data_IF_248485061923
#
_entry.id   IF_248485061923
#
_cell.length_a   1.000
_cell.length_b   1.000
_cell.length_c   1.000
_cell.angle_alpha   90.00
_cell.angle_beta   90.00
_cell.angle_gamma   90.00
#
_symmetry.space_group_name_H-M   'P 1'
#
loop_
_entity.id
_entity.type
_entity.pdbx_description
1 polymer ?
#
# COMPACT_ATOMS: atom_id res chain seq x y z
N UNK A 1 -21.53 -2.30 -16.35
CA UNK A 1 -20.84 -3.25 -16.24
C UNK A 1 -19.47 -2.45 -15.16
N UNK A 2 -19.69 -3.14 -14.07
CA UNK A 2 -18.54 -2.20 -13.32
C UNK A 2 -17.47 -3.18 -13.17
N UNK A 3 -16.01 -2.52 -13.80
CA UNK A 3 -15.08 -2.76 -14.27
C UNK A 3 -13.81 -2.96 -12.90
N UNK A 4 -14.08 -4.27 -12.66
CA UNK A 4 -13.21 -4.63 -11.29
C UNK A 4 -11.57 -4.89 -11.86
N UNK A 5 -10.56 -4.09 -11.37
CA UNK A 5 -9.18 -4.13 -11.53
C UNK A 5 -8.45 -5.03 -10.43
N UNK A 6 -7.85 -5.45 -10.69
CA UNK A 6 -6.84 -5.72 -9.83
C UNK A 6 -5.14 -5.40 -10.50
N UNK A 7 -4.03 -5.33 -9.28
CA UNK A 7 -3.40 -4.68 -9.48
C UNK A 7 -2.55 -5.76 -8.37
N UNK A 8 -0.92 -5.73 -8.97
CA UNK A 8 0.06 -5.86 -7.84
C UNK A 8 0.83 -4.89 -7.41
N UNK A 9 1.02 -5.03 -5.42
CA UNK A 9 1.13 -4.34 -4.83
C UNK A 9 2.10 -4.19 -4.04
N UNK A 10 2.89 -2.94 -3.55
CA UNK A 10 4.12 -2.70 -2.62
C UNK A 10 3.78 -1.56 -1.89
N UNK A 11 3.77 -1.74 -0.84
CA UNK A 11 3.57 -0.88 0.05
C UNK A 11 5.21 -0.61 0.73
N UNK A 12 5.03 1.17 1.16
CA UNK A 12 5.65 1.69 2.14
C UNK A 12 5.28 2.26 3.11
N UNK A 13 5.82 2.33 4.04
CA UNK A 13 4.78 3.33 5.10
C UNK A 13 5.51 4.53 4.91
N UNK A 14 4.36 5.60 5.19
CA UNK A 14 4.63 6.61 5.25
C UNK A 14 4.74 7.48 6.50
N UNK A 15 6.11 7.96 6.07
CA UNK A 15 7.07 8.67 6.81
C UNK A 15 6.41 9.93 7.08
N UNK A 16 6.22 10.37 8.64
CA UNK A 16 5.48 11.63 8.70
C UNK A 16 7.12 12.62 8.70
N UNK A 17 7.03 13.80 8.20
CA UNK A 17 8.23 14.52 8.75
C UNK A 17 9.17 14.43 9.85
N UNK A 18 8.08 14.43 10.84
CA UNK A 18 8.54 13.75 12.56
C UNK A 18 9.37 12.78 13.15
N UNK A 19 8.98 11.67 11.89
CA UNK A 19 9.86 10.51 12.20
C UNK A 19 10.74 10.24 11.59
N UNK A 20 10.87 11.06 10.28
CA UNK A 20 12.15 11.48 9.83
C UNK A 20 13.43 12.49 10.80
N UNK A 21 12.67 13.31 11.58
CA UNK A 21 13.71 14.25 12.39
C UNK A 21 13.86 13.46 13.88
N UNK A 22 12.65 12.56 14.49
CA UNK A 22 13.33 11.70 15.12
C UNK A 22 14.46 10.31 14.89
N UNK A 23 14.19 9.67 13.78
CA UNK A 23 15.38 9.18 13.28
C UNK A 23 16.56 9.94 13.28
N UNK A 24 16.28 10.69 12.90
CA UNK A 24 17.70 11.64 12.44
C UNK A 24 18.49 12.19 14.25
N UNK A 25 17.30 12.23 14.86
CA UNK A 25 18.19 12.65 16.49
C UNK A 25 18.83 11.71 17.55
N UNK A 26 17.88 10.57 16.74
CA UNK A 26 18.18 9.39 18.03
C UNK A 26 19.04 8.62 17.72
N UNK A 27 19.22 8.39 16.19
CA UNK A 27 19.84 7.23 15.63
C UNK A 27 20.84 8.01 15.19
N UNK A 28 21.50 8.76 14.69
CA UNK A 28 23.10 8.91 14.19
C UNK A 28 23.20 8.28 12.77
N UNK A 29 22.70 8.25 12.00
CA UNK A 29 22.91 8.09 10.60
C UNK A 29 22.78 6.14 10.34
N UNK A 30 22.48 6.07 11.30
CA UNK A 30 21.41 4.33 11.05
C UNK A 30 20.78 4.70 10.28
N UNK A 31 20.23 4.12 8.87
CA UNK A 31 19.07 4.12 8.05
C UNK A 31 18.57 3.32 8.53
N UNK A 32 16.81 3.77 8.28
CA UNK A 32 16.02 3.07 9.14
C UNK A 32 15.72 1.50 8.72
N UNK A 33 15.60 0.38 9.96
CA UNK A 33 15.42 -0.73 9.13
C UNK A 33 13.87 -0.93 8.78
N UNK A 34 13.49 0.09 8.17
CA UNK A 34 12.68 0.64 7.69
C UNK A 34 12.59 0.30 5.97
N UNK A 35 13.27 0.21 5.54
CA UNK A 35 13.20 -0.05 3.84
C UNK A 35 13.24 -1.61 4.07
N UNK A 36 13.30 -2.20 4.73
CA UNK A 36 13.25 -3.93 4.00
C UNK A 36 11.80 -4.59 4.94
N UNK A 37 10.51 -3.98 4.57
CA UNK A 37 9.43 -4.54 4.26
C UNK A 37 9.83 -5.18 2.38
N UNK A 38 10.91 -5.72 2.52
CA UNK A 38 11.30 -6.04 0.79
C UNK A 38 10.20 -7.45 0.68
N UNK A 39 9.86 -8.01 1.02
CA UNK A 39 9.23 -9.47 0.76
C UNK A 39 8.00 -10.00 0.57
N UNK A 40 6.60 -8.51 1.10
CA UNK A 40 5.60 -9.06 1.45
C UNK A 40 4.73 -8.52 -0.49
N UNK A 41 4.34 -9.19 -1.07
CA UNK A 41 3.37 -9.44 -2.18
C UNK A 41 2.34 -8.53 -1.85
N UNK A 42 1.53 -7.65 -2.39
CA UNK A 42 -0.01 -7.49 -1.86
C UNK A 42 -0.46 -7.33 -3.31
N UNK A 43 -2.30 -8.08 -2.96
CA UNK A 43 -2.55 -7.72 -3.98
C UNK A 43 -3.52 -6.49 -3.85
N UNK A 44 -4.08 -5.75 -4.88
CA UNK A 44 -4.92 -4.85 -4.48
C UNK A 44 -6.18 -4.96 -5.38
N UNK A 45 -7.52 -5.70 -5.08
CA UNK A 45 -8.33 -5.15 -6.06
C UNK A 45 -9.68 -4.16 -6.06
N UNK A 46 -9.78 -3.11 -7.12
CA UNK A 46 -10.42 -1.83 -6.97
C UNK A 46 -11.64 -2.26 -6.97
N UNK A 47 -12.79 -2.44 -6.88
CA UNK A 47 -13.97 -2.46 -6.93
C UNK A 47 -14.62 -1.03 -6.97
N UNK A 48 -16.03 -1.10 -7.17
CA UNK A 48 -16.84 -0.07 -7.58
C UNK A 48 -16.89 1.21 -5.77
N UNK A 49 -16.95 0.60 -4.62
CA UNK A 49 -17.07 1.35 -3.51
C UNK A 49 -15.95 1.11 -2.76
N UNK A 50 -15.48 -0.01 -3.19
CA UNK A 50 -14.53 -0.87 -2.50
C UNK A 50 -12.97 -1.29 -2.75
N UNK A 51 -11.97 -0.98 -1.69
CA UNK A 51 -10.87 -1.68 -2.25
C UNK A 51 -10.54 -2.72 -1.01
N UNK A 52 -9.90 -3.95 -1.88
CA UNK A 52 -9.36 -5.01 -1.26
C UNK A 52 -8.12 -5.14 -1.14
N UNK A 53 -7.18 -5.57 0.11
CA UNK A 53 -6.15 -5.44 0.06
C UNK A 53 -6.15 -6.77 0.53
N UNK A 54 -4.90 -7.96 -0.58
CA UNK A 54 -5.00 -8.99 0.00
C UNK A 54 -3.01 -9.04 -0.01
N UNK A 55 -2.77 -9.21 1.61
CA UNK A 55 -0.93 -9.61 1.70
C UNK A 55 -0.73 -11.52 1.43
N UNK A 56 -0.19 -11.33 0.19
CA UNK A 56 0.41 -12.94 -0.44
C UNK A 56 1.67 -12.50 0.05
N UNK A 57 2.20 -14.02 1.34
CA UNK A 57 3.47 -14.35 1.04
C UNK A 57 4.00 -14.83 -0.53
N UNK A 58 5.41 -14.87 -0.49
CA UNK A 58 6.49 -15.26 -1.79
C UNK A 58 5.74 -16.56 -1.99
N UNK A 59 5.29 -17.79 -1.49
CA UNK A 59 4.55 -19.08 -2.06
C UNK A 59 3.20 -18.50 -2.23
N UNK A 60 2.53 -17.43 -2.46
CA UNK A 60 1.06 -17.43 -2.66
C UNK A 60 0.13 -17.52 -1.85
N UNK A 61 0.37 -17.79 -0.22
CA UNK A 61 -0.30 -17.98 0.76
C UNK A 61 -1.07 -16.46 1.33
N UNK A 62 -2.02 -16.77 1.38
CA UNK A 62 -2.82 -15.54 1.93
C UNK A 62 -2.58 -15.36 3.34
N UNK A 63 -2.13 -13.79 3.76
CA UNK A 63 -2.05 -13.45 5.43
C UNK A 63 -3.01 -13.14 5.62
N UNK A 64 -3.48 -12.10 5.39
CA UNK A 64 -4.08 -11.05 5.61
C UNK A 64 -5.43 -10.97 4.34
N UNK A 65 -6.48 -10.13 4.65
CA UNK A 65 -7.33 -9.68 4.12
C UNK A 65 -8.22 -8.53 4.44
N UNK A 66 -8.19 -6.84 3.77
CA UNK A 66 -8.73 -5.74 4.26
C UNK A 66 -9.56 -5.59 3.59
N UNK A 67 -10.80 -4.85 3.37
CA UNK A 67 -11.89 -4.60 2.98
C UNK A 67 -11.98 -2.87 3.40
N UNK A 68 -12.10 -1.73 2.33
CA UNK A 68 -12.31 -0.62 2.46
C UNK A 68 -12.92 -0.51 1.49
N UNK A 69 -13.77 0.78 2.33
CA UNK A 69 -14.86 1.59 1.64
C UNK A 69 -14.23 2.61 1.30
N UNK A 70 -14.57 2.99 -0.36
CA UNK A 70 -13.98 4.55 -0.51
C UNK A 70 -14.87 4.77 -1.79
N UNK A 71 -15.02 5.99 -2.28
CA UNK A 71 -15.95 6.83 -2.64
C UNK A 71 -15.54 6.76 -4.25
N UNK A 72 -16.33 6.95 -5.19
CA UNK A 72 -15.84 7.36 -6.72
C UNK A 72 -14.60 7.93 -7.20
N UNK A 73 -14.77 9.35 -6.69
CA UNK A 73 -13.23 10.07 -6.48
C UNK A 73 -12.08 9.60 -6.31
N UNK A 74 -12.38 8.81 -4.95
CA UNK A 74 -10.92 8.16 -4.11
C UNK A 74 -10.46 6.74 -5.66
N UNK A 75 -11.69 6.54 -6.03
CA UNK A 75 -10.74 5.64 -7.00
C UNK A 75 -10.61 5.61 -8.41
N UNK A 76 -11.36 7.25 -8.63
CA UNK A 76 -10.68 7.35 -10.15
C UNK A 76 -9.30 8.34 -9.72
N UNK A 77 -9.17 8.57 -8.92
CA UNK A 77 -7.88 8.90 -8.25
C UNK A 77 -6.22 7.83 -8.34
N UNK A 78 -6.76 6.64 -7.69
CA UNK A 78 -5.95 5.67 -7.04
C UNK A 78 -5.90 5.17 -8.82
N UNK A 79 -7.07 4.72 -9.84
CA UNK A 79 -6.43 4.20 -11.18
C UNK A 79 -5.92 4.92 -11.45
N UNK A 80 -5.85 6.59 -12.16
CA UNK A 80 -5.19 7.38 -12.74
C UNK A 80 -3.97 7.54 -12.09
N UNK A 81 -3.50 7.37 -10.74
CA UNK A 81 -2.14 7.91 -9.84
C UNK A 81 -1.33 6.76 -9.85
N UNK A 82 -2.01 5.20 -10.11
CA UNK A 82 -1.80 3.89 -9.42
C UNK A 82 -1.63 4.08 -8.03
N UNK A 83 -1.63 5.08 -7.12
CA UNK A 83 -1.27 4.55 -5.75
C UNK A 83 -2.46 4.82 -4.82
N UNK A 84 -2.58 4.21 -3.86
CA UNK A 84 -3.38 4.03 -2.62
C UNK A 84 -3.07 4.28 -1.55
N UNK A 85 -3.31 5.18 -0.90
CA UNK A 85 -3.07 5.93 0.92
C UNK A 85 -3.68 6.24 1.66
N UNK A 86 -3.53 4.73 2.79
CA UNK A 86 -4.03 4.97 4.01
C UNK A 86 -2.86 5.90 5.10
N UNK A 87 -3.55 5.38 6.30
CA UNK A 87 -3.03 6.50 7.04
C UNK A 87 -1.56 6.01 7.85
N UNK A 88 -1.28 4.87 7.96
CA UNK A 88 -0.13 4.03 7.78
C UNK A 88 1.15 4.02 6.93
N UNK A 89 0.41 3.31 6.00
CA UNK A 89 1.17 3.25 4.41
C UNK A 89 0.61 3.64 3.32
N UNK A 90 1.59 3.85 2.02
CA UNK A 90 1.60 3.89 0.38
C UNK A 90 1.67 2.43 0.18
N UNK A 91 0.83 2.57 -0.77
CA UNK A 91 0.66 1.54 -1.95
C UNK A 91 0.82 1.44 -3.07
N UNK A 92 2.15 1.02 -3.54
CA UNK A 92 1.98 1.80 -5.46
C UNK A 92 1.46 0.31 -5.80
N UNK A 93 0.94 0.90 -6.94
CA UNK A 93 -0.04 -0.12 -7.65
C UNK A 93 1.03 -0.71 -9.43
N UNK A 94 0.84 -1.70 -9.21
CA UNK A 94 1.37 -2.24 -10.86
C UNK A 94 0.49 -2.62 -11.38
N UNK A 95 0.01 -2.53 -12.73
CA UNK A 95 -0.74 -3.46 -13.98
C UNK A 95 -0.15 -4.81 -14.07
N UNK A 96 -1.25 -5.84 -13.43
CA UNK A 96 -0.26 -7.22 -14.13
C UNK A 96 -0.99 -7.43 -15.44
#
# INVERSE_FOLDING_TARGET
MTEVKTYSAYRVPRFSVKDIVLSVLTLGLKKPKAALEEGKLFRITVAEDTIEIIEETTGGKQMSREKVSIGMDERNRIVTSQVYKTEEYVYYLEEN
#
